data_IF_493427095704
#
_entry.id   IF_493427095704
#
_cell.length_a   1.000
_cell.length_b   1.000
_cell.length_c   1.000
_cell.angle_alpha   90.00
_cell.angle_beta   90.00
_cell.angle_gamma   90.00
#
_symmetry.space_group_name_H-M   'P 1'
#
loop_
_entity.id
_entity.type
_entity.pdbx_description
1 polymer ?
#
# COMPACT_ATOMS: atom_id res chain seq x y z
N UNK A 1 -2.06 -18.34 -0.13
CA UNK A 1 -1.69 -17.07 0.51
C UNK A 1 -3.61 -16.27 0.30
N UNK A 2 -3.83 -15.77 1.18
CA UNK A 2 -5.53 -14.90 0.83
C UNK A 2 -5.11 -13.27 0.81
N UNK A 3 -5.29 -13.40 -0.67
CA UNK A 3 -5.14 -11.32 -1.10
C UNK A 3 -5.65 -10.62 -0.12
N UNK A 4 -6.51 -10.75 0.91
CA UNK A 4 -7.10 -9.90 1.74
C UNK A 4 -6.35 -9.74 3.09
N UNK A 5 -5.78 -11.00 3.57
CA UNK A 5 -4.87 -10.80 4.96
C UNK A 5 -3.79 -10.10 4.12
N UNK A 6 -3.14 -10.23 2.77
CA UNK A 6 -1.90 -9.75 2.63
C UNK A 6 -2.37 -8.25 2.65
N UNK A 7 -3.45 -7.86 2.27
CA UNK A 7 -4.24 -6.32 2.08
C UNK A 7 -4.39 -5.83 3.44
N UNK A 8 -4.38 -6.66 4.55
CA UNK A 8 -4.27 -5.74 6.04
C UNK A 8 -2.87 -6.03 6.06
N UNK A 9 -2.24 -6.69 6.26
CA UNK A 9 -0.63 -6.47 6.62
C UNK A 9 -0.47 -5.14 6.12
N UNK A 10 -0.75 -4.84 4.30
CA UNK A 10 0.21 -4.13 3.52
C UNK A 10 -0.21 -2.94 4.62
N UNK A 11 -1.57 -2.66 4.82
CA UNK A 11 -2.08 -1.33 5.81
C UNK A 11 -1.12 -0.94 6.84
N UNK A 12 -0.69 -2.02 8.03
CA UNK A 12 0.01 -2.32 9.21
C UNK A 12 1.17 -1.55 8.63
N UNK A 13 1.84 -2.06 7.51
CA UNK A 13 3.64 -1.26 7.22
C UNK A 13 3.25 -0.01 6.53
N UNK A 14 2.06 0.31 5.91
CA UNK A 14 1.76 1.18 5.35
C UNK A 14 1.66 2.49 6.62
N UNK A 15 1.14 2.10 8.19
CA UNK A 15 0.29 2.82 9.03
C UNK A 15 1.95 3.01 9.80
N UNK A 16 2.90 1.93 9.51
CA UNK A 16 4.25 1.84 10.57
C UNK A 16 5.18 2.89 10.00
N UNK A 17 5.26 2.48 8.04
CA UNK A 17 6.59 3.34 7.98
C UNK A 17 5.57 4.85 6.54
N UNK A 18 4.28 4.91 6.61
CA UNK A 18 4.00 6.05 6.63
C UNK A 18 3.59 7.40 7.16
N UNK A 19 3.02 8.34 6.89
CA UNK A 19 2.77 9.70 7.75
C UNK A 19 1.28 9.15 7.65
N UNK A 20 0.78 9.81 8.71
CA UNK A 20 -0.74 10.17 9.04
C UNK A 20 -0.87 11.43 8.52
N UNK A 21 -1.78 11.29 7.32
CA UNK A 21 -2.07 12.80 6.64
C UNK A 21 -3.40 13.22 7.59
N UNK A 22 -3.77 14.62 8.03
CA UNK A 22 -4.42 15.41 7.70
C UNK A 22 -6.24 15.08 7.34
N UNK A 23 -5.93 14.22 5.83
CA UNK A 23 -7.60 13.70 6.01
C UNK A 23 -7.79 12.56 6.43
N UNK A 24 -6.65 11.44 7.26
CA UNK A 24 -6.59 10.09 8.06
C UNK A 24 -7.05 9.08 7.19
N UNK A 25 -6.25 9.47 5.56
CA UNK A 25 -5.03 8.83 5.19
C UNK A 25 -4.06 8.05 5.26
N UNK A 26 -2.85 7.63 5.02
CA UNK A 26 -1.71 7.04 5.07
C UNK A 26 -1.18 7.43 3.77
N UNK A 27 0.23 8.34 3.87
CA UNK A 27 0.79 8.36 2.90
C UNK A 27 2.60 7.62 3.21
N UNK A 28 2.97 6.99 2.10
CA UNK A 28 4.32 6.20 1.92
C UNK A 28 4.49 6.31 1.14
N UNK A 29 6.09 6.80 0.87
CA UNK A 29 6.61 6.30 -0.59
C UNK A 29 6.99 4.81 -0.94
N UNK A 30 6.68 4.51 -2.19
CA UNK A 30 6.99 3.16 -2.87
C UNK A 30 8.15 2.71 -2.52
N UNK A 31 9.45 3.38 -2.55
CA UNK A 31 10.75 2.99 -2.30
C UNK A 31 10.80 2.81 -0.84
N UNK A 32 10.51 3.79 -0.07
CA UNK A 32 10.43 2.32 1.12
C UNK A 32 9.59 1.35 1.77
N UNK A 33 8.80 1.41 1.24
CA UNK A 33 8.19 0.01 1.07
C UNK A 33 8.38 -1.05 0.92
N UNK A 34 9.42 -0.78 -0.51
CA UNK A 34 9.85 -1.76 -1.27
C UNK A 34 11.45 -1.88 -0.57
N UNK A 35 11.86 -1.32 -0.30
CA UNK A 35 13.25 -0.88 0.57
C UNK A 35 13.39 -1.36 1.97
N UNK A 36 11.80 -1.31 2.43
CA UNK A 36 11.62 -2.49 3.74
C UNK A 36 11.80 -3.70 3.74
N UNK A 37 12.84 -4.24 4.49
CA UNK A 37 13.26 -5.76 4.32
C UNK A 37 11.96 -6.79 5.26
N UNK A 38 10.73 -6.29 5.68
CA UNK A 38 9.97 -6.55 6.01
C UNK A 38 9.14 -6.89 5.26
N UNK A 39 8.46 -6.07 4.53
CA UNK A 39 8.15 -6.36 3.39
C UNK A 39 8.33 -6.38 2.15
N UNK A 40 9.65 -6.92 2.11
CA UNK A 40 10.67 -7.91 1.24
C UNK A 40 10.30 -9.12 1.55
N UNK A 41 10.73 -9.38 2.68
CA UNK A 41 10.66 -11.02 3.34
C UNK A 41 9.15 -11.25 3.79
N UNK A 42 8.11 -10.56 3.78
CA UNK A 42 6.21 -10.96 4.25
C UNK A 42 5.77 -10.93 2.46
N UNK A 43 5.79 -10.24 1.93
CA UNK A 43 5.27 -10.26 0.74
C UNK A 43 6.11 -10.76 -0.66
N UNK A 44 6.16 -11.68 -1.26
CA UNK A 44 6.31 -12.60 -2.30
C UNK A 44 6.15 -11.25 -3.62
N UNK A 45 5.29 -10.67 -3.37
CA UNK A 45 5.24 -9.95 -4.74
C UNK A 45 4.25 -8.89 -3.61
N UNK A 46 4.87 -7.39 -3.48
CA UNK A 46 4.39 -6.30 -2.69
C UNK A 46 3.84 -5.70 -3.98
N UNK A 47 4.32 -5.62 -5.52
CA UNK A 47 3.58 -5.19 -6.58
C UNK A 47 2.13 -5.58 -6.65
N UNK A 48 1.97 -6.61 -6.37
CA UNK A 48 1.21 -7.77 -6.45
C UNK A 48 -0.14 -7.48 -5.39
N UNK A 49 0.34 -7.41 -4.27
CA UNK A 49 -0.53 -6.56 -3.53
C UNK A 49 -1.12 -5.09 -3.78
N UNK A 50 -0.16 -4.42 -3.71
CA UNK A 50 -0.42 -3.06 -4.48
C UNK A 50 -1.53 -3.30 -5.25
N UNK A 51 -1.70 -3.92 -6.03
CA UNK A 51 -2.80 -3.81 -7.38
C UNK A 51 -3.61 -4.34 -6.67
N UNK A 52 -3.68 -5.44 -6.33
CA UNK A 52 -4.72 -5.49 -5.72
C UNK A 52 -5.73 -4.75 -4.70
N UNK A 53 -4.77 -4.14 -3.92
CA UNK A 53 -5.02 -3.36 -2.93
C UNK A 53 -6.03 -2.16 -3.72
N UNK A 54 -5.09 -1.63 -4.73
CA UNK A 54 -6.07 -0.66 -5.54
C UNK A 54 -7.33 -1.03 -6.42
N UNK A 55 -6.95 -2.21 -6.87
CA UNK A 55 -8.13 -2.68 -7.21
C UNK A 55 -9.59 -2.31 -6.55
N UNK A 56 -9.23 -2.82 -5.07
CA UNK A 56 -10.18 -2.57 -3.94
C UNK A 56 -10.55 -0.98 -3.42
N UNK A 57 -10.01 -0.16 -4.03
CA UNK A 57 -10.22 1.30 -3.75
C UNK A 57 -9.36 1.37 -1.93
N UNK A 58 -8.33 0.33 -1.87
CA UNK A 58 -7.97 0.45 -0.71
C UNK A 58 -6.52 1.81 -0.34
N UNK A 59 -5.72 1.13 -1.65
CA UNK A 59 -4.37 2.19 -1.94
C UNK A 59 -4.60 3.02 -3.05
N UNK A 60 -4.34 4.23 -3.01
CA UNK A 60 -4.25 5.41 -4.45
C UNK A 60 -2.99 5.48 -4.42
N UNK A 61 -1.89 5.62 -5.86
CA UNK A 61 -0.74 5.91 -6.16
C UNK A 61 -1.01 5.83 -7.96
N UNK A 62 -0.17 6.99 -8.52
CA UNK A 62 0.18 7.13 -9.73
C UNK A 62 0.80 6.46 -10.59
N UNK A 63 0.04 5.71 -11.73
CA UNK A 63 0.96 4.87 -12.69
C UNK A 63 0.33 3.33 -11.95
N UNK A 64 0.07 2.37 -13.50
CA UNK A 64 -0.87 1.35 -13.31
C UNK A 64 0.52 0.29 -12.94
N UNK A 65 1.83 0.34 -12.98
CA UNK A 65 2.56 -0.50 -12.37
C UNK A 65 3.83 0.30 -11.73
N UNK A 66 4.35 -0.17 -11.04
CA UNK A 66 5.82 0.35 -9.95
C UNK A 66 6.98 -0.42 -10.19
N UNK A 67 7.63 0.34 -10.96
CA UNK A 67 8.97 -0.71 -10.85
C UNK A 67 10.03 -0.22 -10.23
N UNK A 68 10.81 -1.12 -9.28
CA UNK A 68 11.94 0.01 -8.30
C UNK A 68 12.86 0.39 -9.03
N UNK A 69 13.02 1.77 -8.07
CA UNK A 69 14.30 2.39 -9.17
C UNK A 69 13.97 3.53 -9.80
N UNK A 70 12.95 3.16 -10.92
CA UNK A 70 11.75 4.47 -11.63
C UNK A 70 11.17 5.06 -10.71
N UNK A 71 10.13 4.15 -10.07
CA UNK A 71 9.15 5.07 -8.83
C UNK A 71 8.99 4.51 -7.59
N UNK A 72 10.86 4.81 -7.18
CA UNK A 72 10.82 5.31 -5.78
C UNK A 72 10.21 5.95 -5.28
N UNK A 73 10.43 7.38 -5.87
CA UNK A 73 9.43 8.56 -5.11
C UNK A 73 8.04 8.40 -5.66
N UNK A 74 7.07 7.32 -5.73
CA UNK A 74 6.27 7.29 -5.66
C UNK A 74 5.35 7.57 -4.62
N UNK A 75 4.28 8.45 -4.39
CA UNK A 75 3.60 8.75 -2.86
C UNK A 75 2.50 7.26 -3.18
N UNK A 76 2.24 6.11 -2.23
CA UNK A 76 1.19 5.50 -2.29
C UNK A 76 0.75 5.79 -0.92
N UNK A 77 -1.20 6.32 -1.50
CA UNK A 77 -1.85 6.96 -0.16
C UNK A 77 -2.64 5.73 -0.27
N UNK A 78 -2.47 5.52 1.34
CA UNK A 78 -3.74 3.98 1.63
C UNK A 78 -4.50 5.06 2.09
N UNK A 79 -5.65 4.81 1.68
CA UNK A 79 -7.35 5.56 1.52
C UNK A 79 -7.50 4.98 2.94
N UNK A 80 -8.64 5.61 3.92
CA UNK A 80 -9.11 5.48 4.75
C UNK A 80 -10.07 4.00 4.78
N UNK A 81 -10.02 2.73 5.64
CA UNK A 81 -10.86 1.64 4.70
C UNK A 81 -12.34 2.32 4.96
N UNK A 82 -12.61 1.96 3.90
CA UNK A 82 -14.68 2.55 3.66
C UNK A 82 -15.16 1.58 4.72
N UNK A 83 -15.20 1.85 6.12
CA UNK A 83 -16.21 2.07 6.93
C UNK A 83 -17.51 1.71 6.11
N UNK A 84 -17.86 0.32 6.07
CA UNK A 84 -18.56 -0.19 5.44
C UNK A 84 -20.43 0.66 4.71
N UNK A 85 -20.34 0.85 3.82
CA UNK A 85 -21.42 1.82 3.12
C UNK A 85 -22.54 0.74 2.71
N UNK A 86 -22.97 0.06 4.47
CA UNK A 86 -24.12 -0.37 3.95
C UNK A 86 -25.16 0.72 2.84
N UNK A 87 -25.80 -0.13 1.93
CA UNK A 87 -26.87 0.32 1.36
C UNK A 87 -27.93 -1.04 1.55
#
# INVERSE_FOLDING_TARGET
MNVEEEVGRLKEEMQRLGQLQPDGSYKVKFGVLFNDDRCANIFEALVGTLRAAKKRKVVKYEGELLLQGVHDNVEITLLPLPATTTA
#
